data_IF_231476247041
#
_entry.id   IF_231476247041
#
_cell.length_a   1.000
_cell.length_b   1.000
_cell.length_c   1.000
_cell.angle_alpha   90.00
_cell.angle_beta   90.00
_cell.angle_gamma   90.00
#
_symmetry.space_group_name_H-M   'P 1'
#
loop_
_entity.id
_entity.type
_entity.pdbx_description
1 polymer ?
#
# COMPACT_ATOMS: atom_id res chain seq x y z
N UNK A 1 62.48 -10.20 -26.52
CA UNK A 1 63.06 -9.34 -25.35
C UNK A 1 61.36 -8.67 -24.92
N UNK A 2 61.79 -8.64 -23.03
CA UNK A 2 62.21 -8.91 -22.18
C UNK A 2 62.99 -7.84 -21.09
N UNK A 3 62.38 -6.87 -20.85
CA UNK A 3 62.91 -6.20 -19.50
C UNK A 3 61.21 -5.04 -19.50
N UNK A 4 60.65 -4.99 -17.98
CA UNK A 4 61.10 -5.22 -16.34
C UNK A 4 62.07 -4.02 -16.29
N UNK A 5 62.13 -3.20 -15.47
CA UNK A 5 61.42 -2.98 -13.60
C UNK A 5 61.23 -1.56 -13.62
N UNK A 6 61.00 -1.27 -11.99
CA UNK A 6 60.45 -1.48 -11.28
C UNK A 6 59.21 -0.56 -10.31
N UNK A 7 58.63 -0.76 -9.28
CA UNK A 7 57.89 -0.05 -8.51
C UNK A 7 58.52 0.89 -7.41
N UNK A 8 57.44 2.22 -6.95
CA UNK A 8 57.20 2.52 -5.46
C UNK A 8 55.88 2.61 -5.91
N UNK A 9 54.98 2.21 -4.66
CA UNK A 9 54.69 2.11 -3.44
C UNK A 9 54.96 3.51 -2.58
N UNK A 10 53.16 3.77 -2.44
CA UNK A 10 52.61 4.33 -1.37
C UNK A 10 51.15 4.11 -0.38
N UNK A 11 51.24 3.56 0.40
CA UNK A 11 50.07 3.23 1.29
C UNK A 11 48.97 4.34 1.69
N UNK A 12 47.84 3.96 2.24
CA UNK A 12 47.23 5.12 2.95
C UNK A 12 46.09 4.98 2.00
N UNK A 13 44.56 5.51 2.40
CA UNK A 13 43.91 4.68 3.83
C UNK A 13 42.31 4.45 3.85
N UNK A 14 42.17 3.82 4.67
CA UNK A 14 40.94 3.12 4.42
C UNK A 14 39.97 4.06 4.57
N UNK A 15 38.82 3.94 3.77
CA UNK A 15 37.20 4.26 4.30
C UNK A 15 36.52 2.86 3.84
N UNK A 16 36.16 2.37 5.17
CA UNK A 16 34.82 1.26 4.86
C UNK A 16 33.80 1.79 4.14
N UNK A 17 33.37 1.76 3.43
CA UNK A 17 32.31 2.39 2.90
C UNK A 17 31.31 1.07 3.04
N UNK A 18 30.63 1.37 4.33
CA UNK A 18 29.79 0.76 4.75
C UNK A 18 28.58 0.61 3.39
N UNK A 19 28.27 -0.24 2.90
CA UNK A 19 27.09 -0.49 2.13
C UNK A 19 25.79 -0.78 2.69
N UNK A 20 25.62 0.80 3.06
CA UNK A 20 23.79 0.62 3.79
C UNK A 20 22.94 -0.34 2.74
N UNK A 21 22.56 -1.75 2.99
CA UNK A 21 21.71 -2.37 2.12
C UNK A 21 20.41 -1.78 2.62
N UNK A 22 19.73 -0.83 1.91
CA UNK A 22 18.79 -0.46 1.65
C UNK A 22 18.48 -1.94 0.73
N UNK A 23 17.13 -2.37 1.33
CA UNK A 23 16.44 -3.81 0.81
C UNK A 23 15.70 -3.41 0.37
N UNK A 24 15.94 -2.95 -1.30
CA UNK A 24 14.70 -2.60 -2.42
C UNK A 24 13.93 -4.56 -2.60
N UNK A 25 13.00 -4.34 -1.49
CA UNK A 25 12.32 -5.06 -1.75
C UNK A 25 10.76 -4.62 -1.81
N UNK A 26 10.39 -4.22 -2.84
CA UNK A 26 9.04 -4.19 -3.83
C UNK A 26 8.33 -5.66 -3.51
N UNK A 27 8.59 -6.28 -1.96
CA UNK A 27 7.36 -7.48 -2.21
C UNK A 27 6.04 -7.40 -2.31
N UNK A 28 6.49 -7.55 -3.97
CA UNK A 28 4.83 -7.54 -4.64
C UNK A 28 4.01 -9.61 -4.10
N UNK A 29 2.90 -9.05 -3.16
CA UNK A 29 2.61 -10.30 -2.48
C UNK A 29 2.08 -11.18 -3.92
N UNK A 30 2.37 -12.62 -3.54
CA UNK A 30 2.84 -13.53 -4.70
C UNK A 30 1.38 -14.22 -4.52
N UNK A 31 0.21 -12.96 -4.90
CA UNK A 31 -1.09 -13.84 -5.43
C UNK A 31 -1.10 -13.49 -7.28
N UNK A 32 -0.51 -14.31 -7.30
CA UNK A 32 -0.62 -14.27 -9.29
C UNK A 32 -2.45 -14.28 -9.74
N UNK A 33 -2.72 -13.84 -10.00
CA UNK A 33 -3.93 -13.47 -11.71
C UNK A 33 -4.58 -14.95 -12.10
N UNK A 34 -5.76 -15.01 -11.63
CA UNK A 34 -6.65 -16.14 -11.86
C UNK A 34 -7.06 -16.99 -11.35
N UNK A 35 -6.37 -17.78 -10.09
CA UNK A 35 -6.51 -18.88 -9.72
C UNK A 35 -7.76 -18.66 -8.14
N UNK A 36 -7.52 -17.79 -7.68
CA UNK A 36 -8.31 -17.61 -6.12
C UNK A 36 -10.32 -17.65 -6.31
N UNK A 37 -10.89 -17.17 -7.09
CA UNK A 37 -12.28 -17.11 -7.67
C UNK A 37 -12.93 -18.44 -7.57
N UNK A 38 -11.87 -19.27 -8.11
CA UNK A 38 -12.26 -20.56 -8.61
C UNK A 38 -12.33 -21.33 -6.94
N UNK A 39 -12.21 -21.33 -6.42
CA UNK A 39 -12.08 -22.06 -5.11
C UNK A 39 -12.52 -21.92 -4.37
N UNK A 40 -13.43 -20.44 -4.19
CA UNK A 40 -14.48 -20.23 -3.49
C UNK A 40 -15.99 -20.73 -3.45
N UNK A 41 -15.68 -20.81 -4.81
CA UNK A 41 -17.25 -20.94 -5.07
C UNK A 41 -18.08 -22.49 -4.94
N UNK A 42 -17.04 -23.45 -4.91
CA UNK A 42 -17.44 -24.81 -4.77
C UNK A 42 -16.83 -25.65 -3.55
N UNK A 43 -17.72 -25.67 -2.31
CA UNK A 43 -18.33 -26.31 -1.36
C UNK A 43 -19.18 -25.72 -0.40
N UNK A 44 -20.36 -26.07 -0.70
CA UNK A 44 -21.81 -26.35 -0.05
C UNK A 44 -22.34 -27.91 -0.03
N UNK A 45 -21.73 -28.90 -0.39
CA UNK A 45 -23.15 -30.53 -0.25
C UNK A 45 -22.42 -31.35 1.09
N UNK A 46 -23.28 -31.50 2.18
CA UNK A 46 -23.06 -32.08 3.80
C UNK A 46 -22.64 -33.55 3.49
N UNK A 47 -22.74 -33.84 5.35
CA UNK A 47 -22.39 -34.65 5.53
C UNK A 47 -22.43 -34.86 7.28
N UNK A 48 -22.67 -36.14 7.87
CA UNK A 48 -23.87 -35.54 9.26
C UNK A 48 -22.93 -35.06 10.82
N UNK A 49 -23.97 -34.91 11.66
CA UNK A 49 -23.72 -34.31 12.63
C UNK A 49 -23.20 -35.31 13.44
N UNK A 50 -22.54 -35.21 14.64
CA UNK A 50 -21.72 -35.89 15.71
C UNK A 50 -21.71 -34.82 16.71
N UNK A 51 -21.39 -35.05 18.16
CA UNK A 51 -21.84 -34.05 18.98
C UNK A 51 -20.38 -33.83 19.57
N UNK A 52 -20.27 -32.05 19.61
CA UNK A 52 -18.86 -31.83 20.40
C UNK A 52 -19.65 -30.18 20.74
N UNK A 53 -19.50 -29.65 21.85
CA UNK A 53 -20.23 -28.77 21.90
C UNK A 53 -20.06 -27.23 21.33
N UNK A 54 -18.36 -27.17 21.50
CA UNK A 54 -17.69 -25.67 21.13
C UNK A 54 -17.13 -25.76 20.23
N UNK A 55 -16.09 -26.64 20.04
CA UNK A 55 -15.53 -26.89 18.19
C UNK A 55 -16.14 -27.04 17.18
N UNK A 56 -17.43 -27.08 17.39
CA UNK A 56 -18.36 -27.03 16.51
C UNK A 56 -19.23 -25.46 15.61
N UNK A 57 -18.88 -25.02 16.99
CA UNK A 57 -19.90 -23.33 16.59
C UNK A 57 -18.91 -22.90 15.59
N UNK A 58 -19.70 -21.96 15.09
CA UNK A 58 -19.15 -20.34 14.35
C UNK A 58 -18.03 -19.99 14.37
N UNK A 59 -18.03 -19.11 15.79
CA UNK A 59 -16.67 -18.65 16.33
C UNK A 59 -15.52 -19.56 16.71
N UNK A 60 -15.49 -21.51 17.24
CA UNK A 60 -14.64 -21.94 17.65
C UNK A 60 -14.01 -22.51 16.11
N UNK A 61 -14.82 -22.62 15.25
CA UNK A 61 -13.79 -22.79 13.63
C UNK A 61 -13.54 -21.92 13.34
N UNK A 62 -13.73 -20.74 13.03
CA UNK A 62 -13.23 -19.30 13.03
C UNK A 62 -11.76 -19.55 13.80
N UNK A 63 -11.45 -19.04 15.12
CA UNK A 63 -10.38 -19.21 15.62
C UNK A 63 -9.01 -20.28 15.75
N UNK A 64 -10.28 -21.31 15.18
CA UNK A 64 -9.16 -22.55 14.37
C UNK A 64 -8.35 -22.21 13.51
N UNK A 65 -9.01 -21.75 12.23
CA UNK A 65 -8.98 -21.22 10.65
C UNK A 65 -8.07 -20.35 11.00
N UNK A 66 -8.21 -19.01 11.79
CA UNK A 66 -7.36 -17.86 12.38
C UNK A 66 -5.64 -18.54 12.33
N UNK A 67 -6.20 -19.27 13.36
CA UNK A 67 -4.49 -20.14 13.76
C UNK A 67 -3.94 -20.78 13.09
N UNK A 68 -4.66 -21.44 12.32
CA UNK A 68 -3.72 -22.61 11.31
C UNK A 68 -3.34 -21.58 9.88
N UNK A 69 -4.24 -20.74 9.27
CA UNK A 69 -4.00 -19.48 8.88
C UNK A 69 -2.75 -18.43 9.12
N UNK A 70 -2.68 -17.63 10.47
CA UNK A 70 -1.33 -17.29 11.27
C UNK A 70 -0.30 -17.84 11.26
N UNK A 71 -0.08 -19.36 11.26
CA UNK A 71 1.05 -20.43 11.54
C UNK A 71 1.54 -20.20 10.20
N UNK A 72 0.53 -20.80 8.86
CA UNK A 72 0.99 -20.94 7.70
C UNK A 72 1.51 -19.70 7.13
N UNK A 73 1.02 -18.21 7.23
CA UNK A 73 1.37 -17.18 6.94
C UNK A 73 2.57 -16.41 7.27
N UNK A 74 3.09 -16.69 8.65
CA UNK A 74 4.65 -16.57 9.61
C UNK A 74 5.41 -17.54 8.84
N UNK A 75 4.73 -18.69 8.69
CA UNK A 75 5.97 -19.59 8.10
C UNK A 75 6.28 -19.67 7.09
N UNK A 76 5.95 -19.07 5.90
CA UNK A 76 6.09 -18.54 4.79
C UNK A 76 6.75 -16.91 4.62
N UNK A 77 6.69 -16.28 5.58
CA UNK A 77 7.22 -15.33 5.81
C UNK A 77 8.60 -15.57 6.72
N UNK A 78 9.18 -16.73 6.75
CA UNK A 78 10.30 -17.33 7.52
C UNK A 78 10.03 -17.11 9.18
N UNK A 79 9.39 -17.25 9.83
CA UNK A 79 9.21 -17.47 10.74
C UNK A 79 8.90 -18.46 11.90
N UNK A 80 9.59 -19.21 12.77
CA UNK A 80 9.40 -20.30 13.36
C UNK A 80 7.96 -20.38 13.80
N UNK A 81 8.01 -21.84 13.98
CA UNK A 81 6.84 -22.21 14.62
C UNK A 81 6.53 -21.98 15.81
N UNK A 82 7.55 -21.88 17.07
CA UNK A 82 7.57 -21.73 18.33
C UNK A 82 7.40 -20.26 18.48
N UNK A 83 8.16 -19.39 17.99
CA UNK A 83 8.02 -17.71 17.62
C UNK A 83 6.63 -17.05 16.79
N UNK A 84 5.86 -17.99 16.19
CA UNK A 84 4.84 -17.44 15.49
C UNK A 84 3.16 -18.22 16.59
N UNK A 85 3.54 -19.21 17.64
CA UNK A 85 2.60 -19.18 18.42
C UNK A 85 2.96 -18.56 19.53
N UNK A 86 3.80 -17.58 20.01
CA UNK A 86 4.32 -16.54 20.59
C UNK A 86 3.21 -15.41 20.32
N UNK A 87 3.49 -15.10 19.16
CA UNK A 87 3.28 -13.88 18.47
C UNK A 87 1.39 -14.15 18.41
N UNK A 88 1.10 -15.45 18.11
CA UNK A 88 -0.64 -15.93 18.10
C UNK A 88 -1.11 -15.23 19.38
N UNK A 89 -0.06 -15.97 20.27
CA UNK A 89 -1.02 -15.72 21.43
C UNK A 89 -1.28 -14.46 22.28
N UNK A 90 0.04 -13.33 21.82
CA UNK A 90 -0.37 -12.15 21.84
C UNK A 90 -1.82 -11.46 22.07
N UNK A 91 -2.04 -11.91 20.22
CA UNK A 91 -3.25 -11.48 19.31
C UNK A 91 -4.50 -12.14 20.50
N UNK A 92 -4.44 -13.28 21.20
CA UNK A 92 -5.69 -13.64 21.53
C UNK A 92 -5.90 -12.79 23.15
N UNK A 93 -4.43 -12.56 23.46
CA UNK A 93 -4.21 -11.65 24.96
C UNK A 93 -5.23 -10.18 25.07
N UNK A 94 -5.05 -9.79 23.23
CA UNK A 94 -5.66 -8.42 23.47
C UNK A 94 -6.76 -8.74 22.49
N UNK A 95 -7.87 -9.84 22.87
CA UNK A 95 -8.79 -10.11 21.88
C UNK A 95 -9.00 -9.59 20.28
N UNK A 96 -8.46 -9.69 19.68
CA UNK A 96 -8.16 -8.67 18.44
C UNK A 96 -9.19 -10.09 17.27
N UNK A 97 -8.87 -11.11 17.58
CA UNK A 97 -10.65 -11.87 16.72
C UNK A 97 -11.53 -11.69 17.53
N UNK A 98 -11.85 -11.08 18.74
CA UNK A 98 -13.21 -11.21 19.64
C UNK A 98 -13.73 -12.70 19.58
N UNK A 99 -12.97 -13.63 19.90
CA UNK A 99 -13.44 -14.81 20.53
C UNK A 99 -14.03 -15.17 19.07
N UNK A 100 -13.71 -15.37 18.31
CA UNK A 100 -14.11 -15.76 16.78
C UNK A 100 -14.56 -15.11 15.83
N UNK A 101 -15.28 -13.97 16.36
CA UNK A 101 -16.33 -13.27 15.53
C UNK A 101 -15.50 -12.37 14.60
N UNK A 102 -13.88 -12.13 14.47
CA UNK A 102 -12.78 -11.88 13.39
C UNK A 102 -12.34 -12.28 12.90
N UNK A 103 -12.00 -12.63 11.34
CA UNK A 103 -11.44 -13.53 10.74
C UNK A 103 -10.20 -12.86 9.90
N UNK A 104 -8.95 -13.40 9.81
CA UNK A 104 -7.93 -13.50 10.24
C UNK A 104 -8.07 -13.25 8.34
N UNK A 105 -7.38 -11.98 7.86
CA UNK A 105 -7.50 -11.56 6.32
C UNK A 105 -5.97 -11.13 5.88
N UNK A 106 -5.25 -10.59 6.66
CA UNK A 106 -3.75 -10.16 6.07
C UNK A 106 -2.92 -10.50 7.42
N UNK A 107 -1.20 -10.68 7.20
CA UNK A 107 -0.23 -10.45 8.04
C UNK A 107 0.74 -10.77 7.46
N UNK A 108 1.38 -9.06 7.91
CA UNK A 108 2.89 -9.49 7.62
C UNK A 108 3.86 -8.95 8.91
N UNK A 109 4.76 -9.87 8.62
CA UNK A 109 6.45 -9.98 9.76
C UNK A 109 7.22 -9.47 9.07
N UNK A 110 8.00 -8.66 9.49
CA UNK A 110 9.68 -7.81 9.62
C UNK A 110 9.69 -7.26 10.63
N UNK A 111 11.18 -6.77 10.49
CA UNK A 111 11.49 -5.85 10.88
C UNK A 111 11.69 -4.24 10.87
N UNK A 112 10.53 -3.58 10.84
CA UNK A 112 9.63 -2.41 10.41
C UNK A 112 10.74 -1.48 10.84
N UNK A 113 11.19 -0.92 11.62
CA UNK A 113 12.31 0.43 12.08
C UNK A 113 13.75 -0.18 12.50
N UNK A 114 13.72 -1.43 11.82
CA UNK A 114 14.66 -1.34 11.78
C UNK A 114 15.73 -1.86 13.15
N UNK A 115 15.67 -2.45 14.19
CA UNK A 115 16.15 -2.19 15.58
C UNK A 115 16.35 -3.77 15.32
N UNK A 116 15.97 -5.18 14.80
CA UNK A 116 16.49 -6.35 14.99
C UNK A 116 15.30 -7.03 15.56
N UNK A 117 14.23 -6.75 16.33
CA UNK A 117 13.22 -7.12 16.73
C UNK A 117 12.03 -7.20 15.59
N UNK A 118 11.10 -7.78 15.47
CA UNK A 118 10.10 -8.42 15.10
C UNK A 118 8.61 -7.16 15.05
N UNK A 119 8.64 -7.06 13.92
CA UNK A 119 7.09 -6.01 14.19
C UNK A 119 5.92 -6.95 13.34
N UNK A 120 4.95 -6.39 13.79
CA UNK A 120 3.22 -7.11 13.16
C UNK A 120 2.74 -6.27 12.59
N UNK A 121 2.35 -6.42 11.05
CA UNK A 121 0.68 -5.97 11.00
C UNK A 121 -0.06 -7.16 10.59
N UNK A 122 -1.14 -6.76 10.92
CA UNK A 122 -1.96 -7.92 11.01
C UNK A 122 -3.38 -7.20 10.42
N UNK A 123 -4.59 -7.50 10.05
CA UNK A 123 -5.72 -7.43 9.28
C UNK A 123 -6.69 -8.53 9.63
N UNK A 124 -8.20 -7.59 10.16
CA UNK A 124 -9.09 -8.49 10.30
C UNK A 124 -10.35 -8.11 9.90
N UNK A 125 -11.18 -8.93 9.83
CA UNK A 125 -12.72 -8.21 9.05
C UNK A 125 -13.49 -9.70 10.01
N UNK A 126 -15.33 -9.16 10.13
CA UNK A 126 -16.13 -9.61 10.20
C UNK A 126 -16.04 -10.95 9.46
N UNK A 127 -16.30 -11.91 10.43
CA UNK A 127 -16.11 -13.74 9.92
C UNK A 127 -17.74 -14.85 9.53
N UNK A 128 -18.70 -13.61 9.77
CA UNK A 128 -20.19 -13.63 9.54
C UNK A 128 -20.62 -13.14 8.36
N UNK A 129 -20.23 -12.03 8.38
CA UNK A 129 -20.89 -11.13 6.91
C UNK A 129 -19.34 -11.06 5.94
N UNK A 130 -19.10 -11.42 4.69
CA UNK A 130 -18.64 -10.70 3.93
C UNK A 130 -18.96 -9.15 3.19
N UNK A 131 -18.54 -8.64 4.06
CA UNK A 131 -18.68 -7.08 3.75
C UNK A 131 -16.90 -6.01 3.36
N UNK A 132 -17.62 -5.35 2.00
CA UNK A 132 -16.52 -4.92 1.23
C UNK A 132 -16.03 -4.29 1.70
N UNK A 133 -16.10 -3.53 2.57
CA UNK A 133 -15.56 -1.89 3.11
C UNK A 133 -16.00 -1.89 4.90
N UNK A 134 -15.15 -1.78 5.59
CA UNK A 134 -15.53 -1.26 6.95
C UNK A 134 -15.53 -2.73 7.37
N UNK A 135 -16.04 -2.56 8.68
CA UNK A 135 -16.03 -4.55 9.51
C UNK A 135 -14.93 -4.80 9.93
N UNK A 136 -13.87 -4.23 10.10
CA UNK A 136 -12.59 -4.59 9.98
C UNK A 136 -11.59 -3.60 10.81
N UNK A 137 -10.62 -3.94 11.01
CA UNK A 137 -9.31 -3.56 11.99
C UNK A 137 -8.24 -3.82 10.66
N UNK A 138 -7.13 -3.23 11.19
CA UNK A 138 -5.84 -3.19 10.82
C UNK A 138 -4.90 -2.85 12.16
N UNK A 139 -4.60 -4.01 12.71
CA UNK A 139 -3.62 -3.53 13.76
C UNK A 139 -1.60 -3.83 13.71
N UNK A 140 -1.48 -2.78 14.17
CA UNK A 140 0.20 -2.22 14.01
C UNK A 140 0.56 -2.80 15.68
N UNK A 141 1.36 -3.58 15.42
CA UNK A 141 2.26 -4.38 17.05
C UNK A 141 4.28 -3.63 16.70
N UNK A 142 4.33 -2.28 16.66
CA UNK A 142 6.05 -2.29 16.86
C UNK A 142 6.53 -2.72 18.13
N UNK A 143 7.35 -3.67 17.98
CA UNK A 143 8.18 -3.90 19.12
C UNK A 143 7.43 -4.28 20.00
N UNK A 144 7.53 -4.28 21.73
CA UNK A 144 6.83 -4.61 22.61
C UNK A 144 5.88 -4.26 23.39
N UNK A 145 5.62 -2.32 22.40
CA UNK A 145 4.93 -1.50 22.54
C UNK A 145 3.45 -1.36 22.26
N UNK A 146 2.62 -0.96 23.03
CA UNK A 146 1.18 -0.59 22.73
C UNK A 146 0.53 -1.20 21.49
N UNK A 147 -0.02 -1.97 21.11
CA UNK A 147 -0.89 -1.88 19.63
C UNK A 147 -1.26 -0.76 19.44
N UNK A 148 -1.86 -0.58 18.20
CA UNK A 148 -2.58 0.57 17.46
C UNK A 148 -3.47 -0.15 16.96
N UNK A 149 -4.81 0.34 16.78
CA UNK A 149 -6.09 -0.50 16.14
C UNK A 149 -6.39 0.91 15.29
N UNK A 150 -6.50 1.09 14.02
CA UNK A 150 -6.92 1.19 12.45
C UNK A 150 -8.09 0.78 12.15
N UNK A 151 -9.35 1.56 12.47
CA UNK A 151 -10.93 1.26 12.17
C UNK A 151 -11.02 2.45 11.21
N UNK A 152 -11.47 1.63 9.77
CA UNK A 152 -12.25 3.19 8.63
C UNK A 152 -13.27 2.40 8.09
N UNK A 153 -14.12 3.24 7.84
CA UNK A 153 -15.62 2.55 7.06
C UNK A 153 -15.24 2.26 6.01
N UNK A 154 -14.22 3.05 4.78
CA UNK A 154 -13.92 2.96 3.63
C UNK A 154 -12.93 2.46 3.38
N UNK A 155 -11.93 1.87 4.91
CA UNK A 155 -11.25 0.50 4.43
C UNK A 155 -11.27 -0.65 4.23
N UNK A 156 -11.03 -1.26 3.02
CA UNK A 156 -10.88 -2.85 2.13
C UNK A 156 -10.29 -3.70 3.42
N UNK A 157 -11.06 -4.63 4.35
CA UNK A 157 -10.46 -5.49 5.44
C UNK A 157 -10.05 -6.95 4.74
N UNK A 158 -10.51 -7.06 3.52
CA UNK A 158 -10.50 -8.40 2.93
C UNK A 158 -9.44 -9.30 2.44
N UNK A 159 -8.50 -8.33 2.66
CA UNK A 159 -6.80 -9.49 2.53
C UNK A 159 -5.92 -9.17 1.17
N UNK A 160 -6.56 -7.83 -0.04
CA UNK A 160 -5.83 -7.55 -0.75
C UNK A 160 -5.67 -6.21 -0.30
N UNK A 161 -4.18 -6.42 -0.16
CA UNK A 161 -2.97 -5.05 0.06
C UNK A 161 -1.82 -5.31 -0.13
N UNK A 162 -1.11 -3.94 -0.60
CA UNK A 162 0.55 -3.73 -0.17
C UNK A 162 0.74 -2.74 1.12
N UNK A 163 1.88 -3.30 1.62
CA UNK A 163 2.39 -2.28 2.44
C UNK A 163 4.17 -2.26 2.03
N UNK A 164 4.80 -0.90 2.08
CA UNK A 164 5.97 -0.81 2.84
C UNK A 164 6.22 -0.04 3.88
N UNK A 165 7.65 0.39 4.06
CA UNK A 165 8.09 1.29 5.09
C UNK A 165 9.25 1.81 4.68
N UNK A 166 9.65 2.90 4.73
CA UNK A 166 10.88 4.08 5.32
C UNK A 166 10.43 5.15 5.67
N UNK A 167 11.34 5.81 6.17
CA UNK A 167 11.83 7.47 6.31
C UNK A 167 11.48 8.22 5.25
N UNK A 168 9.98 8.01 5.00
CA UNK A 168 9.69 9.02 3.97
C UNK A 168 9.35 10.49 3.77
N UNK A 169 9.48 11.24 5.03
CA UNK A 169 9.49 12.57 5.64
C UNK A 169 11.11 12.94 5.83
N UNK A 170 11.87 12.12 6.17
CA UNK A 170 13.18 12.56 6.58
C UNK A 170 13.39 13.45 8.12
N UNK A 171 12.60 12.49 9.23
CA UNK A 171 13.11 12.73 10.26
C UNK A 171 14.16 11.73 10.96
N UNK A 172 14.12 11.09 10.09
CA UNK A 172 14.73 9.67 11.04
C UNK A 172 13.95 8.67 12.25
N UNK A 173 12.35 8.61 11.65
CA UNK A 173 11.55 8.06 12.48
C UNK A 173 10.63 7.23 11.09
N UNK A 174 10.09 5.95 11.38
CA UNK A 174 9.58 5.15 10.04
C UNK A 174 8.22 5.12 9.90
N UNK A 175 7.82 5.63 8.56
CA UNK A 175 6.62 5.38 8.26
C UNK A 175 6.17 4.01 7.66
N UNK A 176 4.91 3.83 7.99
CA UNK A 176 4.77 2.44 7.39
C UNK A 176 2.89 2.86 6.76
N UNK A 177 3.43 2.39 4.90
CA UNK A 177 2.17 2.90 3.90
C UNK A 177 1.76 1.68 3.55
N UNK A 178 0.41 2.05 3.80
CA UNK A 178 -0.57 0.98 3.35
C UNK A 178 -1.60 1.04 2.70
N UNK A 179 -1.73 0.09 2.04
CA UNK A 179 -3.05 0.36 0.79
C UNK A 179 -3.88 -0.96 0.20
N UNK A 180 -4.88 -0.80 1.15
CA UNK A 180 -5.96 -1.90 0.17
C UNK A 180 -6.62 -1.53 -1.14
N UNK A 181 -6.70 -2.93 -1.66
CA UNK A 181 -7.59 -2.73 -2.91
C UNK A 181 -9.14 -2.81 -2.60
N UNK A 182 -9.79 -1.80 -3.46
CA UNK A 182 -11.56 -2.32 -2.97
C UNK A 182 -12.01 -3.23 -4.17
N UNK A 183 -13.37 -2.67 -4.22
CA UNK A 183 -14.15 -4.19 -5.12
C UNK A 183 -14.46 -3.32 -5.98
N UNK A 184 -14.68 -1.32 -6.44
CA UNK A 184 -14.58 -0.54 -7.21
C UNK A 184 -14.58 -0.84 -8.80
N UNK A 185 -15.30 -1.65 -9.78
CA UNK A 185 -14.69 -1.45 -10.81
C UNK A 185 -14.62 -0.69 -11.94
N UNK A 186 -13.54 -0.11 -12.65
CA UNK A 186 -13.16 0.76 -13.37
C UNK A 186 -11.89 1.16 -13.56
N UNK A 187 -10.86 1.50 -14.52
CA UNK A 187 -9.84 2.08 -14.94
C UNK A 187 -8.58 1.13 -13.60
N UNK A 188 -8.20 1.43 -12.73
CA UNK A 188 -7.37 0.73 -11.88
C UNK A 188 -7.97 0.56 -10.85
N UNK A 189 -9.18 0.52 -10.74
CA UNK A 189 -10.18 0.08 -9.47
C UNK A 189 -10.01 1.35 -8.22
N UNK A 190 -10.52 0.99 -6.90
CA UNK A 190 -10.51 1.66 -6.05
C UNK A 190 -9.46 1.44 -4.86
N UNK A 191 -8.85 1.92 -4.39
CA UNK A 191 -7.91 1.60 -3.19
C UNK A 191 -7.68 2.84 -2.14
N UNK A 192 -7.76 2.10 -0.79
CA UNK A 192 -8.00 2.75 0.38
C UNK A 192 -6.34 3.11 0.93
N UNK A 193 -6.01 4.57 1.37
CA UNK A 193 -4.54 4.80 1.39
C UNK A 193 -4.60 5.00 3.14
N UNK A 194 -3.49 4.55 3.68
CA UNK A 194 -2.67 5.41 4.94
C UNK A 194 -1.46 5.03 5.31
N UNK A 195 -1.27 6.48 5.93
CA UNK A 195 0.59 6.24 6.45
C UNK A 195 0.28 6.17 7.68
N UNK A 196 1.15 5.27 8.65
CA UNK A 196 1.53 5.57 9.95
C UNK A 196 3.00 6.07 10.38
N UNK A 197 2.89 6.62 11.18
CA UNK A 197 4.34 7.17 12.15
C UNK A 197 4.61 6.55 13.54
N UNK A 198 5.79 5.97 13.45
CA UNK A 198 6.30 5.23 14.30
C UNK A 198 7.07 6.08 15.04
N UNK A 199 6.62 6.63 16.34
CA UNK A 199 7.60 7.72 16.96
C UNK A 199 7.36 7.54 18.54
N UNK A 200 8.49 7.59 19.03
CA UNK A 200 7.99 7.94 20.94
C UNK A 200 7.26 6.79 21.31
N UNK A 201 7.51 5.54 20.83
CA UNK A 201 6.99 4.39 21.01
C UNK A 201 5.36 4.28 21.43
N UNK A 202 4.95 5.63 20.51
CA UNK A 202 3.11 5.64 19.78
C UNK A 202 3.56 5.62 18.24
N UNK A 203 2.22 5.33 17.54
CA UNK A 203 1.63 5.64 16.41
C UNK A 203 0.73 6.23 16.23
N UNK A 204 1.33 7.37 15.12
CA UNK A 204 0.04 8.63 15.10
C UNK A 204 0.00 7.92 12.85
N UNK A 205 -1.41 8.40 12.98
CA UNK A 205 -1.39 7.88 11.14
C UNK A 205 -1.55 9.98 10.83
N UNK A 206 -0.54 10.41 9.81
CA UNK A 206 -0.33 11.02 9.35
C UNK A 206 -1.34 11.28 8.21
N UNK A 207 -1.50 12.61 7.33
CA UNK A 207 -2.81 12.63 6.76
C UNK A 207 -1.83 12.45 5.01
N UNK A 208 -2.58 12.37 3.99
CA UNK A 208 -2.19 12.46 2.55
C UNK A 208 -2.69 13.86 1.96
N UNK A 209 -2.19 14.73 0.93
CA UNK A 209 -3.09 15.29 0.31
C UNK A 209 -4.29 15.14 -0.10
N UNK A 210 -4.80 13.69 -0.27
CA UNK A 210 -5.95 13.48 -0.71
C UNK A 210 -7.43 12.91 0.47
N UNK A 211 -6.65 13.29 1.89
CA UNK A 211 -7.63 13.00 2.86
C UNK A 211 -7.63 14.37 3.74
N UNK A 212 -7.33 15.32 2.46
CA UNK A 212 -8.08 17.05 3.06
C UNK A 212 -9.38 17.26 2.25
N UNK A 213 -9.47 16.32 1.71
CA UNK A 213 -10.72 16.70 0.71
C UNK A 213 -12.10 15.70 1.34
N UNK A 214 -13.08 15.52 0.77
CA UNK A 214 -14.12 14.92 1.53
C UNK A 214 -14.63 13.59 0.80
N UNK A 215 -13.74 13.02 -0.26
CA UNK A 215 -13.19 12.04 -1.00
C UNK A 215 -12.50 11.18 -0.61
N UNK A 216 -12.32 10.26 -0.52
CA UNK A 216 -10.64 9.70 -0.23
C UNK A 216 -9.90 9.11 -1.74
N UNK A 217 -11.50 8.80 -2.41
CA UNK A 217 -11.25 8.01 -3.83
C UNK A 217 -10.82 9.13 -5.33
N UNK A 218 -10.82 10.60 -4.76
CA UNK A 218 -10.57 11.75 -5.49
C UNK A 218 -9.10 11.69 -5.96
N UNK A 219 -8.37 11.56 -4.80
CA UNK A 219 -6.96 12.02 -4.82
C UNK A 219 -6.57 13.02 -4.93
N UNK A 220 -6.08 13.79 -5.78
CA UNK A 220 -5.58 15.25 -6.11
C UNK A 220 -6.34 16.26 -7.20
N UNK A 221 -7.38 15.31 -8.02
CA UNK A 221 -8.40 15.70 -8.64
C UNK A 221 -7.52 16.59 -9.97
N UNK A 222 -7.12 15.98 -10.82
CA UNK A 222 -6.34 16.20 -11.98
C UNK A 222 -7.89 16.55 -13.33
N UNK A 223 -7.82 17.28 -13.66
CA UNK A 223 -8.46 17.47 -15.38
C UNK A 223 -7.74 17.30 -16.48
N UNK A 224 -8.77 16.37 -17.36
CA UNK A 224 -7.70 16.16 -18.81
C UNK A 224 -8.22 16.64 -19.66
N UNK A 225 -7.58 17.78 -20.30
CA UNK A 225 -8.43 18.71 -21.46
C UNK A 225 -7.67 18.27 -22.68
N UNK A 226 -8.34 18.47 -23.75
CA UNK A 226 -8.54 17.90 -24.70
C UNK A 226 -8.17 19.55 -26.00
N UNK A 227 -6.91 19.70 -26.18
CA UNK A 227 -6.42 21.32 -26.88
C UNK A 227 -7.12 21.32 -28.80
N UNK A 228 -6.92 22.31 -29.01
CA UNK A 228 -7.33 22.24 -30.87
C UNK A 228 -6.51 21.64 -31.69
N UNK A 229 -4.90 20.93 -30.93
CA UNK A 229 -4.11 20.56 -31.88
C UNK A 229 -4.41 19.04 -31.95
N UNK A 230 -3.78 18.54 -33.16
CA UNK A 230 -4.12 17.29 -32.90
C UNK A 230 -2.68 16.28 -31.85
N UNK A 231 -3.27 15.94 -30.98
CA UNK A 231 -2.58 15.16 -30.03
C UNK A 231 -2.15 15.69 -28.99
N UNK A 232 -2.13 17.31 -28.70
CA UNK A 232 -2.25 18.20 -27.79
C UNK A 232 -3.28 17.89 -26.60
N UNK A 233 -2.68 17.55 -25.02
CA UNK A 233 -3.55 17.92 -24.20
C UNK A 233 -2.79 18.57 -23.26
N UNK A 234 -3.45 18.92 -21.85
CA UNK A 234 -3.32 19.72 -20.70
C UNK A 234 -3.86 18.72 -19.92
N UNK A 235 -2.93 18.88 -18.53
CA UNK A 235 -3.51 18.10 -16.85
C UNK A 235 -3.71 19.39 -16.31
N UNK A 236 -4.87 19.51 -15.51
CA UNK A 236 -4.54 20.48 -14.89
C UNK A 236 -5.17 19.87 -13.08
N UNK A 237 -4.13 20.31 -12.61
CA UNK A 237 -4.37 19.71 -11.16
C UNK A 237 -4.88 21.09 -10.14
N UNK A 238 -5.80 20.95 -9.41
CA UNK A 238 -6.78 21.61 -8.91
C UNK A 238 -6.03 22.33 -7.18
N UNK A 239 -5.40 21.30 -6.93
CA UNK A 239 -4.22 21.15 -5.69
C UNK A 239 -3.54 22.10 -6.05
N UNK A 240 -2.55 22.13 -6.97
CA UNK A 240 -1.25 22.77 -7.31
C UNK A 240 -1.68 24.35 -7.83
N UNK A 241 -2.79 24.85 -8.16
CA UNK A 241 -3.34 25.58 -9.61
C UNK A 241 -2.39 25.61 -10.15
N UNK A 242 -2.15 24.53 -10.69
CA UNK A 242 -0.73 24.11 -12.39
C UNK A 242 -1.34 23.56 -12.85
N UNK A 243 -1.11 23.80 -14.45
CA UNK A 243 -1.38 23.22 -15.99
C UNK A 243 -0.21 22.55 -16.59
N UNK A 244 -0.05 21.32 -16.81
CA UNK A 244 0.72 20.28 -17.84
C UNK A 244 0.48 20.37 -19.00
N UNK A 245 1.29 20.73 -20.07
CA UNK A 245 0.98 19.85 -21.60
C UNK A 245 1.65 18.53 -21.60
N UNK A 246 1.01 17.67 -22.33
CA UNK A 246 1.64 16.49 -22.75
C UNK A 246 1.22 16.00 -23.96
N UNK A 247 1.29 14.57 -24.79
CA UNK A 247 1.24 14.26 -25.97
C UNK A 247 0.57 13.10 -25.75
N UNK A 248 -0.21 12.99 -26.74
CA UNK A 248 -1.25 11.59 -27.13
C UNK A 248 -1.54 11.35 -28.06
N UNK A 249 -1.52 10.25 -28.59
CA UNK A 249 -2.04 10.03 -30.15
C UNK A 249 -3.40 9.41 -29.86
N UNK A 250 -4.57 10.19 -29.92
CA UNK A 250 -5.96 9.77 -30.10
C UNK A 250 -6.82 9.77 -31.60
N UNK A 251 -7.22 8.81 -31.74
CA UNK A 251 -7.88 8.68 -33.65
C UNK A 251 -8.67 9.81 -33.79
N UNK A 252 -9.45 10.72 -32.83
CA UNK A 252 -10.16 11.44 -33.33
C UNK A 252 -9.82 12.88 -33.78
N UNK A 253 -10.99 13.16 -34.34
CA UNK A 253 -10.66 14.85 -34.28
C UNK A 253 -10.63 15.71 -33.47
N UNK A 254 -9.71 16.29 -33.38
CA UNK A 254 -9.27 17.82 -32.19
C UNK A 254 -10.44 18.71 -32.06
N UNK A 255 -11.31 18.83 -30.84
CA UNK A 255 -12.05 20.32 -30.87
C UNK A 255 -11.84 21.79 -31.42
N UNK A 256 -12.96 22.40 -31.88
CA UNK A 256 -12.18 23.81 -31.97
C UNK A 256 -11.78 24.72 -31.34
N UNK A 257 -11.92 24.36 -30.09
CA UNK A 257 -11.60 24.79 -28.74
C UNK A 257 -10.95 23.60 -27.86
N UNK A 258 -10.56 24.15 -26.66
CA UNK A 258 -10.38 23.25 -25.65
C UNK A 258 -10.84 22.60 -24.56
N UNK A 259 -11.47 21.92 -24.60
CA UNK A 259 -12.27 21.28 -23.84
C UNK A 259 -12.16 19.73 -22.97
N UNK A 260 -12.28 20.00 -21.64
CA UNK A 260 -12.89 19.34 -20.50
C UNK A 260 -12.92 18.05 -21.26
N UNK A 261 -12.23 16.51 -20.96
CA UNK A 261 -12.57 15.43 -21.86
C UNK A 261 -12.14 13.96 -20.97
N UNK A 262 -11.66 14.24 -19.77
CA UNK A 262 -11.46 13.68 -18.80
C UNK A 262 -10.60 13.89 -17.29
N UNK A 263 -10.53 13.19 -16.48
CA UNK A 263 -9.73 13.15 -15.25
C UNK A 263 -9.36 11.93 -14.82
N UNK A 264 -8.47 12.07 -13.10
CA UNK A 264 -8.28 11.49 -12.74
C UNK A 264 -9.61 10.58 -12.41
N UNK A 265 -9.13 8.89 -12.26
CA UNK A 265 -10.52 8.21 -11.78
C UNK A 265 -9.39 7.02 -10.21
N UNK A 266 -10.14 7.34 -9.89
CA UNK A 266 -9.95 6.72 -8.14
C UNK A 266 -8.69 6.96 -7.19
N UNK A 267 -8.65 8.18 -7.32
CA UNK A 267 -7.26 8.80 -6.67
C UNK A 267 -6.06 7.79 -6.73
N UNK A 268 -5.09 7.96 -5.77
CA UNK A 268 -3.66 7.02 -5.69
C UNK A 268 -3.88 5.77 -5.65
N UNK A 269 -3.59 5.30 -6.89
CA UNK A 269 -3.52 3.71 -7.13
C UNK A 269 -2.25 3.02 -6.83
N UNK A 270 -1.31 3.86 -7.02
CA UNK A 270 0.34 3.25 -6.71
C UNK A 270 0.98 4.21 -5.50
N UNK A 271 1.32 3.48 -4.46
CA UNK A 271 2.46 4.29 -3.61
C UNK A 271 3.45 3.32 -3.61
N UNK A 272 4.87 4.60 -3.78
CA UNK A 272 6.00 4.18 -3.27
C UNK A 272 7.18 4.76 -3.36
N UNK A 273 8.23 4.54 -2.44
CA UNK A 273 9.80 5.38 -2.08
C UNK A 273 10.15 5.51 -3.43
N UNK A 274 10.58 6.81 -3.12
CA UNK A 274 11.70 7.12 -4.19
C UNK A 274 12.80 8.17 -3.50
N UNK A 275 13.83 8.23 -4.28
CA UNK A 275 14.47 9.59 -4.00
C UNK A 275 14.56 10.63 -4.99
N UNK A 276 14.37 12.27 -4.10
CA UNK A 276 14.48 13.53 -4.95
C UNK A 276 14.96 14.23 -4.02
N UNK A 277 16.29 15.23 -5.04
CA UNK A 277 17.24 15.56 -4.57
C UNK A 277 18.31 15.29 -3.21
N UNK A 278 18.45 13.90 -3.35
CA UNK A 278 19.03 13.24 -2.08
C UNK A 278 18.28 12.77 -1.21
N UNK A 279 16.68 13.26 -0.86
CA UNK A 279 16.08 12.70 -0.27
C UNK A 279 15.10 11.69 -0.53
N UNK A 280 14.46 11.12 0.46
CA UNK A 280 13.01 10.22 0.25
C UNK A 280 12.11 11.30 0.47
N UNK A 281 10.99 10.38 -0.78
CA UNK A 281 9.44 10.92 -0.99
C UNK A 281 8.61 9.95 -1.24
N UNK A 282 7.65 10.00 -0.91
CA UNK A 282 6.50 9.44 -0.95
C UNK A 282 6.32 9.56 -2.38
N UNK A 283 6.46 8.63 -3.93
CA UNK A 283 5.57 8.91 -4.92
C UNK A 283 4.27 8.21 -5.17
N UNK A 284 3.23 9.05 -5.51
CA UNK A 284 2.32 8.65 -5.57
C UNK A 284 1.53 8.76 -6.76
N UNK A 285 0.68 7.86 -7.60
CA UNK A 285 0.41 7.75 -8.91
C UNK A 285 -1.09 7.96 -9.09
N UNK A 286 -1.52 8.55 -9.94
CA UNK A 286 -2.94 8.60 -10.43
C UNK A 286 -3.25 8.38 -11.83
N UNK A 287 -4.45 7.58 -12.13
CA UNK A 287 -4.65 6.96 -13.88
C UNK A 287 -5.48 8.20 -13.92
N UNK A 288 -5.15 8.63 -15.24
CA UNK A 288 -5.71 9.92 -15.82
C UNK A 288 -6.83 9.35 -16.80
N UNK A 289 -8.02 9.34 -16.93
CA UNK A 289 -8.93 9.12 -18.39
C UNK A 289 -9.21 10.08 -19.32
N UNK A 290 -9.57 9.79 -20.69
CA UNK A 290 -9.75 10.94 -21.84
C UNK A 290 -11.19 10.53 -22.28
N UNK A 291 -11.23 10.85 -23.32
CA UNK A 291 -12.62 10.90 -24.15
C UNK A 291 -13.07 9.39 -24.40
N UNK A 292 -12.60 8.36 -24.16
CA UNK A 292 -13.52 6.97 -23.74
C UNK A 292 -13.69 6.40 -22.61
N UNK A 293 -13.69 7.54 -21.50
CA UNK A 293 -13.87 7.15 -19.97
C UNK A 293 -12.31 6.76 -19.68
N UNK A 294 -13.41 5.97 -18.40
CA UNK A 294 -11.89 5.35 -17.16
C UNK A 294 -11.91 3.77 -17.68
N UNK A 295 -11.94 3.59 -19.25
CA UNK A 295 -11.24 2.65 -20.53
C UNK A 295 -10.36 3.29 -21.06
N UNK A 296 -9.92 4.07 -21.22
CA UNK A 296 -8.92 5.16 -22.29
C UNK A 296 -7.84 5.59 -21.43
N UNK A 297 -6.98 5.28 -21.21
CA UNK A 297 -5.69 5.89 -20.36
C UNK A 297 -5.12 7.18 -21.03
N UNK A 298 -5.50 7.93 -20.56
CA UNK A 298 -4.43 9.22 -21.07
C UNK A 298 -3.21 9.37 -20.69
N UNK A 299 -3.28 9.22 -19.46
CA UNK A 299 -1.59 9.32 -19.14
C UNK A 299 -2.03 8.79 -17.71
N UNK A 300 -0.63 9.33 -16.78
CA UNK A 300 -0.77 8.92 -15.54
C UNK A 300 0.02 9.95 -14.31
N UNK A 301 -0.31 10.74 -13.38
CA UNK A 301 -0.01 11.71 -13.11
C UNK A 301 0.74 11.00 -11.90
N UNK A 302 1.59 12.01 -11.26
CA UNK A 302 2.87 11.74 -10.53
C UNK A 302 2.86 12.37 -9.57
N UNK A 303 3.40 12.23 -8.50
CA UNK A 303 3.15 13.10 -7.32
C UNK A 303 3.94 12.78 -6.79
N UNK A 304 5.17 13.52 -5.92
CA UNK A 304 5.81 13.38 -5.02
C UNK A 304 5.57 14.44 -3.48
N UNK A 305 5.13 13.69 -2.87
CA UNK A 305 4.70 13.92 -1.66
C UNK A 305 5.61 13.74 0.01
N UNK A 306 5.91 14.90 0.46
CA UNK A 306 6.96 15.11 1.66
C UNK A 306 6.07 15.61 2.86
N UNK A 307 6.68 15.70 3.81
CA UNK A 307 5.96 16.43 4.92
C UNK A 307 6.44 17.90 5.53
N UNK A 308 5.89 18.86 6.21
CA UNK A 308 6.30 19.91 6.84
C UNK A 308 6.58 19.35 8.19
N UNK A 309 7.30 20.07 9.01
CA UNK A 309 7.76 20.12 10.50
C UNK A 309 6.40 19.55 11.63
N UNK A 310 5.41 20.77 11.17
CA UNK A 310 3.67 20.04 11.87
C UNK A 310 3.26 19.50 11.57
N UNK A 311 3.25 18.25 10.36
CA UNK A 311 2.76 17.25 9.71
C UNK A 311 1.81 17.50 8.99
N UNK A 312 2.17 18.52 7.92
CA UNK A 312 1.39 18.98 7.22
C UNK A 312 1.59 18.57 5.72
N UNK A 313 0.90 17.79 4.95
CA UNK A 313 1.09 16.96 3.61
C UNK A 313 1.74 17.97 2.60
N UNK A 314 2.79 18.10 1.68
CA UNK A 314 3.11 19.13 0.99
C UNK A 314 3.30 17.96 -0.70
N UNK A 315 2.76 18.64 -1.48
CA UNK A 315 3.13 17.98 -3.10
C UNK A 315 4.72 18.94 -3.61
N UNK A 316 6.22 18.47 -3.29
CA UNK A 316 6.97 18.76 -3.96
C UNK A 316 7.45 18.61 -5.21
N UNK A 317 6.50 18.29 -5.97
CA UNK A 317 7.15 17.57 -7.72
C UNK A 317 5.81 17.05 -8.65
N UNK A 318 4.75 17.34 -9.17
CA UNK A 318 4.43 16.62 -10.20
C UNK A 318 4.67 16.26 -11.63
N UNK A 319 4.12 15.38 -12.48
CA UNK A 319 4.14 15.20 -13.81
C UNK A 319 3.23 14.39 -14.31
N UNK A 320 3.30 14.19 -16.11
CA UNK A 320 2.68 13.50 -16.47
C UNK A 320 3.58 12.42 -17.17
N UNK A 321 2.62 10.83 -16.79
CA UNK A 321 3.72 9.84 -17.72
C UNK A 321 2.35 9.56 -19.07
N UNK A 322 2.71 9.68 -20.08
CA UNK A 322 2.28 9.34 -21.39
C UNK A 322 1.74 8.34 -21.52
N UNK A 323 0.20 7.81 -21.74
CA UNK A 323 -0.31 6.69 -22.33
C UNK A 323 0.31 5.89 -23.72
N UNK A 324 0.41 5.14 -23.76
CA UNK A 324 1.12 4.26 -24.75
C UNK A 324 -0.07 4.06 -25.89
#
# INVERSE_FOLDING_TARGET
>A
MKKRMNKIILLLLCIVISSFCASDKKVQASWAKLGAMGHYLQKNEGLPRTDKGEENSLPGKQMKENRERFLEEAGNQGVKAEQAAELFDRLLEDDVFQKGAMKLTGLRLDDMDGNGQRDMLLMVQDAEEIVFYGSGSLWLYMNEDAPYCFEEEACSYYGIFDVFWADVDNDENIEIVFSAEGFGCGAVGDSYKAVFKYRNNTIERMELPSDLDADYDQGLTVDVIQEPEAGSYSAYCSYLDEILSFHRKHGGTPPETAQLTGGNARGFYDLSVTEYEGRNVLQASEYLYGEGGTADCAGVAHFFITWEEDGTPTVVKWWIEEGV
#
